data_IF_387831557270
#
_entry.id   IF_387831557270
#
_cell.length_a   1.000
_cell.length_b   1.000
_cell.length_c   1.000
_cell.angle_alpha   90.00
_cell.angle_beta   90.00
_cell.angle_gamma   90.00
#
_symmetry.space_group_name_H-M   'P 1'
#
loop_
_entity.id
_entity.type
_entity.pdbx_description
1 polymer ?
#
# COMPACT_ATOMS: atom_id res chain seq x y z
N UNK A 1 -18.96 10.86 -11.80
CA UNK A 1 -18.36 10.95 -11.08
C UNK A 1 -17.80 9.95 -10.43
N UNK A 2 -17.76 9.46 -9.18
CA UNK A 2 -17.07 8.22 -8.66
C UNK A 2 -17.26 6.64 -9.49
N UNK A 3 -18.05 6.81 -10.17
CA UNK A 3 -17.51 5.38 -11.51
C UNK A 3 -16.26 5.58 -12.00
N UNK A 4 -15.98 6.44 -13.24
CA UNK A 4 -15.30 7.23 -13.73
C UNK A 4 -13.89 7.25 -12.68
N UNK A 5 -13.64 7.25 -11.58
CA UNK A 5 -12.69 7.26 -10.74
C UNK A 5 -12.16 6.20 -10.11
N UNK A 6 -13.44 5.40 -9.77
CA UNK A 6 -13.04 3.95 -9.63
C UNK A 6 -12.58 3.22 -10.55
N UNK A 7 -12.94 3.52 -12.16
CA UNK A 7 -12.57 2.74 -13.62
C UNK A 7 -11.13 3.39 -13.91
N UNK A 8 -10.70 4.32 -12.88
CA UNK A 8 -9.62 5.10 -13.47
C UNK A 8 -8.36 3.80 -12.41
N UNK A 9 -8.75 4.03 -11.30
CA UNK A 9 -8.29 3.47 -10.44
C UNK A 9 -7.65 2.44 -10.50
N UNK A 10 -8.84 1.29 -10.77
CA UNK A 10 -8.42 -0.28 -11.15
C UNK A 10 -8.12 -0.16 -12.17
N UNK A 11 -8.17 0.24 -13.32
CA UNK A 11 -6.78 0.49 -14.33
C UNK A 11 -5.56 0.44 -14.23
N UNK A 12 -5.21 1.25 -13.44
CA UNK A 12 -4.03 1.46 -12.98
C UNK A 12 -3.50 0.37 -11.55
N UNK A 13 -4.07 -0.66 -10.76
CA UNK A 13 -3.68 -1.09 -9.91
C UNK A 13 -3.50 -2.37 -10.95
N UNK A 14 -4.25 -2.78 -12.19
CA UNK A 14 -4.75 -3.75 -12.75
C UNK A 14 -2.91 -3.75 -14.05
N UNK A 15 -2.93 -2.59 -14.49
CA UNK A 15 -1.42 -2.33 -15.55
C UNK A 15 -0.44 -2.21 -14.32
N UNK A 16 -0.18 -1.91 -13.24
CA UNK A 16 0.71 -2.05 -12.14
C UNK A 16 0.80 -3.56 -11.67
N UNK A 17 -0.05 -4.71 -11.51
CA UNK A 17 0.11 -6.00 -11.52
C UNK A 17 0.73 -6.77 -13.07
N UNK A 18 0.27 -6.19 -13.96
CA UNK A 18 0.61 -6.77 -15.71
C UNK A 18 2.16 -6.39 -15.77
N UNK A 19 2.80 -5.12 -15.58
CA UNK A 19 3.77 -4.44 -15.88
C UNK A 19 4.56 -3.91 -14.61
N UNK A 20 5.39 -4.93 -14.28
CA UNK A 20 6.55 -4.47 -12.98
C UNK A 20 7.44 -3.01 -13.60
N UNK A 21 7.52 -2.76 -14.42
CA UNK A 21 8.11 -1.05 -14.64
C UNK A 21 6.90 -0.46 -15.21
N UNK A 22 5.64 -0.27 -14.68
CA UNK A 22 4.82 0.27 -14.28
C UNK A 22 4.90 1.60 -13.09
N UNK A 23 5.09 2.20 -13.06
CA UNK A 23 5.44 2.89 -12.06
C UNK A 23 5.31 4.44 -12.10
N UNK A 24 3.69 4.90 -11.04
CA UNK A 24 3.38 6.19 -11.46
C UNK A 24 3.45 6.67 -9.75
N UNK A 25 3.37 8.34 -9.54
CA UNK A 25 3.12 8.51 -8.47
C UNK A 25 1.50 7.57 -7.70
N UNK A 26 1.08 7.33 -8.51
CA UNK A 26 -0.22 6.72 -7.40
C UNK A 26 0.24 5.11 -6.87
N UNK A 27 1.36 4.34 -7.66
CA UNK A 27 0.98 3.68 -7.12
C UNK A 27 2.11 3.08 -5.75
N UNK A 28 3.51 4.34 -6.13
CA UNK A 28 4.39 4.60 -5.15
C UNK A 28 3.80 4.92 -4.08
N UNK A 29 2.40 6.44 -3.99
CA UNK A 29 1.77 6.56 -2.61
C UNK A 29 0.93 5.53 -1.70
N UNK A 30 0.44 4.20 -2.73
CA UNK A 30 -0.10 2.77 -2.54
C UNK A 30 0.78 2.12 -1.58
N UNK A 31 2.04 2.35 -2.14
CA UNK A 31 3.61 1.38 -1.68
C UNK A 31 3.72 2.19 0.13
N UNK A 32 3.60 3.78 0.34
CA UNK A 32 3.80 4.65 1.45
C UNK A 32 2.58 4.37 2.18
N UNK A 33 1.21 4.41 2.01
CA UNK A 33 0.53 4.47 2.37
C UNK A 33 0.29 2.70 3.15
N UNK A 34 0.73 1.50 2.75
CA UNK A 34 0.68 0.56 3.22
C UNK A 34 1.76 0.50 3.93
N UNK A 35 2.68 0.71 4.08
CA UNK A 35 4.01 1.09 5.21
C UNK A 35 3.49 1.62 6.41
N UNK A 36 2.70 2.90 5.96
CA UNK A 36 1.95 3.93 7.59
C UNK A 36 1.11 3.09 7.54
N UNK A 37 0.00 2.04 7.19
CA UNK A 37 -0.99 1.43 7.95
C UNK A 37 0.31 0.27 8.61
N UNK A 38 1.15 -0.30 8.03
CA UNK A 38 1.41 -1.55 8.85
C UNK A 38 2.48 -1.23 10.34
N UNK A 39 3.06 0.41 10.06
CA UNK A 39 3.85 0.49 10.91
C UNK A 39 2.83 0.56 12.11
N UNK A 40 1.72 1.60 11.82
CA UNK A 40 0.93 2.38 12.88
C UNK A 40 0.06 1.48 13.18
N UNK A 41 -0.48 0.34 12.59
CA UNK A 41 -1.82 -0.52 13.04
C UNK A 41 -1.48 -0.93 14.79
N UNK A 42 -0.67 -1.57 15.49
CA UNK A 42 -0.33 -2.26 16.70
C UNK A 42 -0.40 -1.21 17.57
N UNK A 43 -0.02 0.19 17.49
CA UNK A 43 -0.30 1.66 18.30
C UNK A 43 -1.73 2.14 17.95
N UNK A 44 -2.15 2.34 16.77
CA UNK A 44 -3.42 2.90 16.52
C UNK A 44 -4.73 2.40 16.94
N UNK A 45 -4.26 0.81 16.42
CA UNK A 45 -5.36 -0.12 16.61
C UNK A 45 -5.25 -1.34 18.14
N UNK A 46 -5.12 -0.71 19.24
CA UNK A 46 -4.64 -1.80 20.21
C UNK A 46 -5.60 -2.42 20.93
N UNK A 47 -7.18 -2.72 20.28
CA UNK A 47 -8.18 -3.46 20.18
C UNK A 47 -8.12 -4.68 19.34
N UNK A 48 -7.22 -4.93 18.14
CA UNK A 48 -7.10 -5.53 17.19
C UNK A 48 -5.75 -6.34 17.75
N UNK A 49 -5.22 -6.14 18.67
CA UNK A 49 -4.22 -7.14 19.37
C UNK A 49 -3.52 -7.42 17.79
N UNK A 50 -2.81 -7.10 16.97
CA UNK A 50 -2.12 -7.09 16.07
C UNK A 50 -0.57 -6.80 16.28
N UNK A 51 0.25 -8.27 16.39
CA UNK A 51 1.36 -8.30 15.91
C UNK A 51 2.23 -8.69 15.05
N UNK A 52 2.90 -7.80 14.34
CA UNK A 52 3.44 -7.97 12.92
C UNK A 52 4.96 -8.23 13.47
N UNK A 53 5.38 -9.36 13.02
CA UNK A 53 7.21 -9.72 13.18
C UNK A 53 7.48 -9.07 12.12
N UNK A 54 9.17 -8.56 12.17
CA UNK A 54 10.06 -7.42 11.58
C UNK A 54 10.48 -8.10 10.28
N UNK A 55 10.00 -9.30 10.45
CA UNK A 55 10.07 -9.86 8.62
C UNK A 55 9.08 -9.43 7.53
N UNK A 56 8.11 -9.29 8.02
CA UNK A 56 6.88 -8.78 7.50
C UNK A 56 6.26 -7.34 7.30
N UNK A 57 6.89 -6.75 8.27
CA UNK A 57 6.64 -4.74 7.67
C UNK A 57 7.53 -4.83 6.39
N UNK A 58 6.42 -4.21 5.84
CA UNK A 58 7.30 -2.84 5.02
C UNK A 58 8.03 -1.90 4.75
N UNK A 59 9.67 -2.38 4.03
CA UNK A 59 10.99 -1.64 4.22
C UNK A 59 10.99 -1.56 2.85
N UNK A 60 11.97 -0.64 2.35
CA UNK A 60 12.29 -0.49 1.43
C UNK A 60 14.12 -0.69 1.68
N UNK A 61 14.81 -0.82 0.69
CA UNK A 61 16.37 -1.26 0.87
C UNK A 61 17.18 -0.26 1.77
N UNK A 62 17.51 -0.52 2.94
CA UNK A 62 18.80 0.18 3.60
C UNK A 62 18.04 1.07 4.81
N UNK A 63 16.87 1.34 4.44
CA UNK A 63 16.20 2.41 5.58
C UNK A 63 16.68 2.21 6.85
#
# INVERSE_FOLDING_TARGET
MKRIEFEWKCGMEIRAVEDPEFETFYTKNILLNEGIRAWMATQDQPHENLIFPKGVLPCGNAL
#
